data_IF_917670544615
#
_entry.id   IF_917670544615
#
_cell.length_a   1.000
_cell.length_b   1.000
_cell.length_c   1.000
_cell.angle_alpha   90.00
_cell.angle_beta   90.00
_cell.angle_gamma   90.00
#
_symmetry.space_group_name_H-M   'P 1'
#
loop_
_entity.id
_entity.type
_entity.pdbx_description
1 polymer ?
#
# COMPACT_ATOMS: atom_id res chain seq x y z
N UNK A 1 3.68 27.34 9.86
CA UNK A 1 4.43 26.04 9.47
C UNK A 1 3.35 25.16 9.47
N UNK A 2 3.35 24.09 8.43
CA UNK A 2 2.81 23.11 8.47
C UNK A 2 3.31 21.51 8.94
N UNK A 3 3.64 20.89 9.94
CA UNK A 3 3.81 19.79 10.25
C UNK A 3 3.71 18.91 9.47
N UNK A 4 4.81 18.12 9.08
CA UNK A 4 4.81 16.95 8.16
C UNK A 4 3.21 15.86 8.69
N UNK A 5 3.10 15.87 9.71
CA UNK A 5 1.64 15.15 10.13
C UNK A 5 0.18 15.84 9.30
N UNK A 6 0.75 17.37 9.35
CA UNK A 6 -0.43 17.90 8.72
C UNK A 6 -0.43 18.30 7.02
N UNK A 7 0.62 17.83 6.85
CA UNK A 7 0.69 17.60 4.91
C UNK A 7 0.25 16.11 4.76
N UNK A 8 0.95 15.28 5.48
CA UNK A 8 0.51 14.11 5.07
C UNK A 8 -1.30 13.49 5.18
N UNK A 9 -2.18 14.02 6.12
CA UNK A 9 -3.75 14.55 6.43
C UNK A 9 -4.11 14.88 5.32
N UNK A 10 -3.56 15.60 5.02
CA UNK A 10 -4.48 16.75 3.61
C UNK A 10 -4.50 16.19 2.41
N UNK A 11 -2.97 15.61 2.11
CA UNK A 11 -3.18 14.55 0.79
C UNK A 11 -3.54 13.29 1.07
N UNK A 12 -3.72 12.67 2.04
CA UNK A 12 -5.15 11.65 2.13
C UNK A 12 -6.41 12.18 1.47
N UNK A 13 -6.64 13.30 2.06
CA UNK A 13 -7.78 14.18 1.47
C UNK A 13 -7.71 14.27 0.57
N UNK A 14 -6.54 14.78 0.02
CA UNK A 14 -6.92 14.88 -1.67
C UNK A 14 -7.23 13.50 -2.71
N UNK A 15 -6.28 12.96 -2.46
CA UNK A 15 -7.17 11.06 -2.43
C UNK A 15 -8.47 10.81 -2.38
N UNK A 16 -8.78 11.32 -1.32
CA UNK A 16 -10.51 11.11 -1.52
C UNK A 16 -11.27 11.59 -2.15
N UNK A 17 -10.55 13.27 -2.57
CA UNK A 17 -11.55 14.11 -3.42
C UNK A 17 -11.37 13.79 -4.20
N UNK A 18 -10.09 13.11 -5.10
CA UNK A 18 -10.37 12.57 -6.02
C UNK A 18 -11.05 10.91 -6.34
N UNK A 19 -11.05 10.28 -5.34
CA UNK A 19 -12.24 9.04 -5.55
C UNK A 19 -13.53 9.65 -5.77
N UNK A 20 -13.87 10.75 -4.86
CA UNK A 20 -15.53 11.05 -5.07
C UNK A 20 -15.65 12.26 -6.33
N UNK A 21 -14.98 13.16 -6.57
CA UNK A 21 -15.00 13.46 -8.22
C UNK A 21 -15.27 12.14 -8.97
N UNK A 22 -14.48 11.43 -9.32
CA UNK A 22 -14.19 10.61 -9.92
C UNK A 22 -16.02 9.80 -10.52
N UNK A 23 -16.23 9.54 -9.09
CA UNK A 23 -17.81 8.73 -8.79
C UNK A 23 -18.72 9.39 -9.54
N UNK A 24 -18.20 10.68 -8.83
CA UNK A 24 -20.19 11.81 -9.18
C UNK A 24 -19.84 12.32 -10.22
N UNK A 25 -18.79 12.47 -11.24
CA UNK A 25 -18.56 12.11 -12.45
C UNK A 25 -18.15 14.01 -12.59
N UNK A 26 -17.85 14.64 -11.19
CA UNK A 26 -17.34 15.98 -10.83
C UNK A 26 -16.56 16.56 -11.84
N UNK A 27 -16.33 17.64 -12.69
CA UNK A 27 -15.45 18.24 -13.73
C UNK A 27 -14.96 19.51 -13.23
N UNK A 28 -13.22 19.93 -13.32
CA UNK A 28 -12.81 18.74 -14.13
C UNK A 28 -12.74 17.56 -13.19
N UNK A 29 -12.65 16.82 -13.64
CA UNK A 29 -12.10 15.27 -13.46
C UNK A 29 -10.56 14.98 -13.75
N UNK A 30 -9.83 14.83 -11.94
CA UNK A 30 -9.08 13.96 -11.95
C UNK A 30 -7.81 13.49 -12.95
N UNK A 31 -7.15 13.49 -13.45
CA UNK A 31 -6.78 12.62 -14.03
C UNK A 31 -5.40 11.71 -13.64
N UNK A 32 -5.60 10.27 -14.12
CA UNK A 32 -4.50 9.34 -13.85
C UNK A 32 -3.12 9.90 -12.85
N UNK A 33 -2.45 10.86 -14.02
CA UNK A 33 -1.25 11.81 -13.53
C UNK A 33 -1.42 12.23 -12.46
N UNK A 34 -2.59 12.63 -11.94
CA UNK A 34 -2.31 14.17 -10.50
C UNK A 34 -3.02 13.26 -9.51
N UNK A 35 -3.26 12.29 -10.10
CA UNK A 35 -3.19 11.11 -8.48
C UNK A 35 -1.82 10.54 -8.59
N UNK A 36 -1.31 9.66 -9.91
CA UNK A 36 -0.10 9.23 -9.56
C UNK A 36 1.08 10.22 -8.80
N UNK A 37 0.80 11.73 -9.30
CA UNK A 37 1.79 12.64 -8.30
C UNK A 37 1.53 12.71 -7.07
N UNK A 38 0.27 12.54 -6.15
CA UNK A 38 0.77 12.60 -5.18
C UNK A 38 0.41 11.22 -4.18
N UNK A 39 -0.02 10.33 -4.95
CA UNK A 39 0.84 8.82 -4.75
C UNK A 39 2.37 9.04 -4.75
N UNK A 40 2.93 9.11 -5.88
CA UNK A 40 4.74 9.82 -5.70
C UNK A 40 5.14 10.43 -4.52
N UNK A 41 4.36 11.45 -3.64
CA UNK A 41 4.64 12.21 -2.51
C UNK A 41 4.53 10.94 -1.10
N UNK A 42 3.73 10.49 -1.32
CA UNK A 42 3.44 9.32 -0.34
C UNK A 42 4.61 8.32 -0.15
N UNK A 43 5.02 7.97 -1.61
CA UNK A 43 6.04 6.95 -1.57
C UNK A 43 7.52 7.83 -0.73
N UNK A 44 7.83 9.11 -1.85
CA UNK A 44 8.93 10.00 -0.85
C UNK A 44 8.60 9.86 0.69
N UNK A 45 8.23 10.38 1.27
CA UNK A 45 7.57 10.59 2.92
C UNK A 45 7.98 9.24 3.15
N UNK A 46 7.45 8.00 2.61
CA UNK A 46 7.16 7.24 3.36
C UNK A 46 8.74 6.02 3.17
N UNK A 47 9.67 6.40 1.97
CA UNK A 47 11.36 6.17 1.95
C UNK A 47 11.81 6.87 2.67
N UNK A 48 11.75 8.64 2.83
CA UNK A 48 12.64 9.21 3.40
C UNK A 48 12.29 8.90 5.07
N UNK A 49 11.89 8.99 5.74
CA UNK A 49 11.13 7.96 6.94
C UNK A 49 11.93 6.30 7.29
N UNK A 50 11.99 5.60 6.42
CA UNK A 50 12.76 4.22 6.31
C UNK A 50 14.56 4.84 6.35
N UNK A 51 14.36 5.95 5.47
CA UNK A 51 16.03 6.12 5.46
C UNK A 51 16.54 7.00 6.49
N UNK A 52 15.91 7.64 7.61
CA UNK A 52 15.73 8.40 8.77
C UNK A 52 15.89 6.90 9.70
N UNK A 53 15.59 5.51 9.87
CA UNK A 53 15.86 4.54 10.60
C UNK A 53 17.22 3.48 10.56
N UNK A 54 18.03 3.44 11.91
CA UNK A 54 19.11 2.95 12.17
C UNK A 54 18.82 1.49 11.52
N UNK A 55 17.74 0.63 12.45
CA UNK A 55 17.15 -0.51 11.95
C UNK A 55 16.68 -0.72 10.73
N UNK A 56 16.39 -2.53 10.55
CA UNK A 56 15.86 -3.26 9.50
C UNK A 56 13.93 -2.74 9.15
N UNK A 57 13.61 -1.83 9.82
CA UNK A 57 11.80 -2.57 9.37
C UNK A 57 11.66 -3.65 8.77
N UNK A 58 12.25 -3.69 7.37
CA UNK A 58 11.88 -4.43 6.70
C UNK A 58 12.58 -6.08 7.24
N UNK A 59 13.78 -6.19 7.79
CA UNK A 59 13.74 -7.70 7.70
C UNK A 59 12.86 -7.91 9.21
N UNK A 60 12.19 -7.11 9.67
CA UNK A 60 11.53 -7.30 11.38
C UNK A 60 9.86 -7.67 10.52
N UNK A 61 9.37 -7.46 9.51
CA UNK A 61 8.71 -8.31 9.06
C UNK A 61 8.21 -9.61 9.25
N UNK A 62 9.14 -10.09 8.72
CA UNK A 62 9.66 -11.63 8.69
C UNK A 62 9.11 -12.43 10.14
N UNK A 63 9.13 -11.83 11.16
CA UNK A 63 9.21 -11.97 12.43
C UNK A 63 8.35 -11.28 13.34
N UNK A 64 7.31 -11.90 13.82
CA UNK A 64 5.86 -11.65 14.45
C UNK A 64 6.30 -10.72 15.53
N UNK A 65 7.01 -11.13 15.93
CA UNK A 65 7.46 -10.86 17.79
C UNK A 65 8.49 -9.78 17.64
N UNK A 66 8.83 -9.15 16.43
CA UNK A 66 9.25 -7.74 16.19
C UNK A 66 8.29 -6.72 15.72
N UNK A 67 7.19 -6.96 15.48
CA UNK A 67 6.43 -6.33 15.00
C UNK A 67 5.63 -4.80 15.62
N UNK A 68 5.68 -4.84 16.99
CA UNK A 68 5.36 -4.32 18.13
C UNK A 68 6.39 -3.45 18.11
N UNK A 69 7.57 -3.65 18.17
CA UNK A 69 8.93 -2.63 18.40
C UNK A 69 8.80 -2.01 16.99
N UNK A 70 8.56 -3.03 15.65
CA UNK A 70 8.79 -2.09 14.33
C UNK A 70 8.06 -0.91 13.99
N UNK A 71 6.83 -1.16 14.88
CA UNK A 71 5.95 -0.18 14.61
C UNK A 71 6.32 1.04 15.57
N UNK A 72 6.98 1.04 16.60
CA UNK A 72 7.29 1.96 17.48
C UNK A 72 8.35 3.17 16.89
N UNK A 73 9.23 2.73 15.97
CA UNK A 73 9.97 3.16 14.60
C UNK A 73 9.72 4.32 14.23
N UNK A 74 8.08 4.34 13.79
CA UNK A 74 7.82 5.14 12.81
C UNK A 74 7.20 6.25 13.18
N UNK A 75 7.36 7.56 12.58
CA UNK A 75 6.60 8.51 13.18
C UNK A 75 4.88 8.36 13.42
N UNK A 76 4.58 9.35 14.06
CA UNK A 76 2.45 9.18 14.24
C UNK A 76 2.26 10.06 13.17
N UNK A 77 1.83 9.24 11.61
CA UNK A 77 1.26 9.66 10.64
C UNK A 77 0.26 8.69 10.44
N UNK A 78 -0.58 8.88 9.93
CA UNK A 78 -2.47 8.34 9.01
C UNK A 78 -1.98 7.24 8.31
N UNK A 79 -1.14 6.13 8.60
CA UNK A 79 -1.20 5.10 7.80
C UNK A 79 -2.02 4.31 7.37
N UNK A 80 -3.09 4.06 8.30
CA UNK A 80 -4.27 3.35 7.95
C UNK A 80 -4.90 4.05 7.32
N UNK A 81 -5.50 5.02 7.53
CA UNK A 81 -6.12 6.27 6.52
C UNK A 81 -5.67 6.18 4.83
N UNK A 82 -4.28 5.92 4.87
CA UNK A 82 -3.54 5.90 3.66
C UNK A 82 -4.13 4.62 3.31
N UNK A 83 -3.77 3.48 3.44
CA UNK A 83 -3.83 2.27 3.21
C UNK A 83 -6.03 2.46 2.97
N UNK A 84 -6.60 2.90 3.22
CA UNK A 84 -8.04 2.87 3.19
C UNK A 84 -8.14 3.75 1.63
N UNK A 85 -7.20 4.93 1.58
CA UNK A 85 -7.46 5.85 0.49
C UNK A 85 -7.26 5.26 -0.96
N UNK A 86 -6.39 3.99 -0.51
CA UNK A 86 -5.56 3.18 -1.86
C UNK A 86 -6.57 2.49 -1.79
N UNK A 87 -6.92 1.66 -1.11
CA UNK A 87 -8.09 0.64 -1.07
C UNK A 87 -9.46 1.02 -2.15
N UNK A 88 -9.92 2.06 -1.50
CA UNK A 88 -11.26 2.93 -2.01
C UNK A 88 -10.57 3.40 -3.76
N UNK A 89 -9.08 3.69 -4.28
CA UNK A 89 -8.96 3.97 -5.54
C UNK A 89 -9.02 2.57 -6.07
N UNK A 90 -8.16 1.43 -5.81
CA UNK A 90 -9.04 0.04 -7.15
C UNK A 90 -10.36 -0.04 -8.11
N UNK A 91 -11.10 0.55 -7.24
CA UNK A 91 -12.00 1.11 -8.00
C UNK A 91 -12.36 1.36 -9.06
N UNK A 92 -11.80 2.56 -9.14
CA UNK A 92 -11.68 4.05 -9.84
C UNK A 92 -11.02 3.09 -11.27
N UNK A 93 -10.24 2.19 -11.85
CA UNK A 93 -9.37 1.97 -13.13
C UNK A 93 -9.98 2.68 -14.10
N UNK A 94 -11.59 1.84 -14.10
CA UNK A 94 -12.31 2.13 -15.26
C UNK A 94 -12.89 3.76 -15.39
N UNK A 95 -12.70 4.43 -14.69
CA UNK A 95 -13.00 5.77 -14.70
C UNK A 95 -12.07 6.58 -15.13
N UNK A 96 -10.88 6.02 -14.97
CA UNK A 96 -9.47 7.00 -15.37
C UNK A 96 -9.05 7.07 -16.87
N UNK A 97 -9.82 8.05 -17.36
CA UNK A 97 -9.60 8.06 -19.03
C UNK A 97 -8.43 8.47 -19.67
N UNK A 98 -7.12 8.98 -18.61
CA UNK A 98 -5.83 9.75 -18.84
C UNK A 98 -5.16 9.20 -18.08
N UNK A 99 -3.89 8.73 -17.97
CA UNK A 99 -2.87 8.38 -17.14
C UNK A 99 -2.91 7.41 -16.34
N UNK A 100 -3.69 6.39 -16.77
CA UNK A 100 -3.78 5.01 -16.29
C UNK A 100 -2.88 4.15 -15.56
N UNK A 101 -1.93 4.16 -16.64
CA UNK A 101 -0.44 3.28 -16.29
C UNK A 101 0.19 4.13 -15.09
N UNK A 102 0.66 5.70 -15.16
CA UNK A 102 0.99 5.95 -14.37
C UNK A 102 0.31 6.20 -13.29
N UNK A 103 -0.85 6.09 -12.75
CA UNK A 103 -1.70 5.70 -11.78
C UNK A 103 -1.36 4.09 -11.14
N UNK A 104 -1.79 2.94 -11.73
CA UNK A 104 -1.89 1.83 -11.40
C UNK A 104 -0.30 1.44 -11.41
N UNK A 105 0.85 2.11 -11.68
CA UNK A 105 2.22 1.77 -10.69
C UNK A 105 2.46 2.39 -9.76
N UNK A 106 1.85 4.01 -9.65
CA UNK A 106 1.90 4.80 -8.80
C UNK A 106 1.46 4.16 -7.50
N UNK A 107 0.52 3.63 -7.57
CA UNK A 107 -0.54 2.39 -6.52
C UNK A 107 -0.18 1.96 -5.83
N UNK A 108 0.33 0.69 -7.20
CA UNK A 108 1.38 -0.15 -6.41
C UNK A 108 2.43 -0.17 -5.70
N UNK A 109 3.40 0.87 -6.17
CA UNK A 109 4.54 1.48 -5.52
C UNK A 109 4.42 1.35 -4.23
N UNK A 110 3.54 2.45 -3.88
CA UNK A 110 3.03 3.06 -2.73
C UNK A 110 2.64 2.07 -1.76
N UNK A 111 1.43 0.67 -2.35
CA UNK A 111 1.79 -0.34 -1.68
C UNK A 111 2.35 -0.94 -1.05
N UNK A 112 3.63 -1.32 -2.19
CA UNK A 112 5.08 -1.71 -1.58
C UNK A 112 5.89 -0.67 -0.27
N UNK A 113 5.83 0.62 -0.85
CA UNK A 113 6.43 1.02 0.77
C UNK A 113 5.82 1.31 1.40
N UNK A 114 4.11 1.18 1.62
CA UNK A 114 3.54 1.48 2.94
C UNK A 114 3.48 0.55 3.79
N UNK A 115 3.51 -0.85 3.05
CA UNK A 115 3.61 -2.55 3.81
C UNK A 115 3.72 -2.37 5.22
N UNK A 116 5.14 -1.93 5.09
CA UNK A 116 6.40 -1.35 6.10
C UNK A 116 5.39 -0.81 7.49
N UNK A 117 4.64 0.07 7.30
CA UNK A 117 3.85 0.71 8.12
C UNK A 117 2.99 0.46 8.51
N UNK A 118 2.66 -0.78 8.22
CA UNK A 118 1.06 -1.47 8.82
C UNK A 118 1.08 -2.47 9.82
N UNK A 119 -0.13 -2.59 10.10
CA UNK A 119 -0.21 -3.58 11.56
C UNK A 119 -0.41 -4.88 10.51
N UNK A 120 -0.06 -6.21 11.43
CA UNK A 120 -0.09 -7.10 10.72
C UNK A 120 -1.23 -8.07 10.09
N UNK A 121 -2.22 -7.46 10.98
CA UNK A 121 -3.45 -7.39 10.57
C UNK A 121 -3.97 -6.99 9.03
N UNK A 122 -3.19 -5.51 8.59
CA UNK A 122 -3.81 -5.49 7.09
C UNK A 122 -2.96 -5.84 6.75
N UNK A 123 -1.71 -6.72 6.86
CA UNK A 123 -0.60 -6.41 6.10
C UNK A 123 -1.46 -7.93 5.52
N UNK A 124 -1.78 -8.52 6.43
CA UNK A 124 -2.33 -10.49 5.98
C UNK A 124 -3.38 -10.13 4.92
N UNK A 125 -4.01 -9.03 4.25
CA UNK A 125 -5.08 -8.60 3.55
C UNK A 125 -4.76 -8.17 2.19
N UNK A 126 -3.05 -7.66 2.31
CA UNK A 126 -2.66 -7.35 1.30
C UNK A 126 -2.75 -8.03 -0.16
N UNK A 127 -1.99 -9.68 0.06
CA UNK A 127 -2.30 -10.34 -1.13
C UNK A 127 -3.55 -10.33 -1.83
N UNK A 128 -4.59 -10.45 -1.14
CA UNK A 128 -5.87 -9.87 -1.27
C UNK A 128 -6.23 -8.61 -2.13
N UNK A 129 -5.63 -7.69 -1.75
CA UNK A 129 -5.64 -6.07 -2.76
C UNK A 129 -5.11 -6.05 -3.87
N UNK A 130 -3.83 -6.52 -3.43
CA UNK A 130 -3.03 -6.67 -4.85
C UNK A 130 -3.83 -7.49 -5.98
N UNK A 131 -4.01 -8.61 -5.99
CA UNK A 131 -5.06 -9.30 -6.67
C UNK A 131 -6.02 -8.90 -7.32
N UNK A 132 -7.12 -7.67 -6.40
CA UNK A 132 -8.20 -7.12 -6.88
C UNK A 132 -7.98 -6.22 -8.10
N UNK A 133 -6.82 -5.83 -7.94
CA UNK A 133 -6.28 -4.52 -8.67
C UNK A 133 -6.76 -5.23 -10.29
N UNK A 134 -5.92 -6.64 -10.46
CA UNK A 134 -6.00 -7.19 -11.93
C UNK A 134 -7.55 -7.16 -12.23
N UNK A 135 -8.39 -7.27 -11.56
CA UNK A 135 -9.65 -7.25 -12.07
C UNK A 135 -10.10 -6.25 -12.39
N UNK A 136 -9.34 -4.69 -12.36
CA UNK A 136 -10.12 -3.32 -12.43
C UNK A 136 -9.09 -2.68 -13.44
N UNK A 137 -7.78 -2.83 -13.45
CA UNK A 137 -6.50 -2.80 -14.23
C UNK A 137 -6.93 -3.28 -15.42
N UNK A 138 -6.14 -2.08 -16.55
CA UNK A 138 -6.01 -2.79 -17.54
C UNK A 138 -4.61 -4.10 -17.83
N UNK A 139 -4.73 -4.91 -18.99
CA UNK A 139 -4.20 -6.18 -18.79
C UNK A 139 -2.13 -5.16 -19.29
N UNK A 140 -2.47 -4.06 -19.65
CA UNK A 140 -0.93 -3.08 -19.26
C UNK A 140 0.13 -3.27 -18.01
N UNK A 141 -0.61 -3.41 -16.96
CA UNK A 141 -0.68 -3.48 -15.44
C UNK A 141 -0.43 -4.84 -14.98
N UNK A 142 -1.08 -6.02 -15.22
CA UNK A 142 -1.18 -7.01 -15.08
C UNK A 142 0.91 -7.56 -14.66
N UNK A 143 1.42 -7.64 -15.49
CA UNK A 143 2.54 -7.91 -15.16
C UNK A 143 3.34 -7.13 -13.76
N UNK A 144 3.16 -6.20 -13.95
CA UNK A 144 3.31 -5.42 -12.45
C UNK A 144 2.85 -5.19 -11.42
N UNK A 145 1.09 -5.98 -11.73
CA UNK A 145 0.69 -6.68 -10.52
C UNK A 145 1.29 -8.09 -9.84
N UNK A 146 1.24 -8.65 -10.66
CA UNK A 146 2.05 -10.07 -10.58
C UNK A 146 3.68 -9.51 -9.84
N UNK A 147 4.46 -8.86 -10.35
CA UNK A 147 5.67 -8.66 -9.72
C UNK A 147 5.78 -7.63 -8.48
N UNK A 148 4.24 -7.38 -8.19
CA UNK A 148 4.45 -6.72 -6.76
C UNK A 148 3.89 -7.36 -6.03
N UNK A 149 2.74 -8.32 -6.22
CA UNK A 149 2.68 -9.56 -5.50
C UNK A 149 3.88 -10.89 -4.52
N UNK A 150 4.16 -11.01 -5.90
CA UNK A 150 5.25 -12.07 -5.80
C UNK A 150 6.61 -11.87 -4.69
N UNK A 151 7.11 -10.18 -5.20
CA UNK A 151 8.14 -10.45 -4.95
C UNK A 151 8.33 -9.32 -3.75
N UNK A 152 6.93 -8.43 -3.43
CA UNK A 152 6.45 -7.41 -2.72
C UNK A 152 6.21 -7.82 -1.66
N UNK A 153 4.85 -8.60 -2.11
CA UNK A 153 3.67 -8.30 -0.65
C UNK A 153 3.60 -10.59 0.01
N UNK A 154 3.87 -11.29 -0.77
CA UNK A 154 4.07 -12.82 -0.28
C UNK A 154 5.45 -13.26 0.17
N UNK A 155 6.41 -12.66 0.02
CA UNK A 155 7.88 -13.02 0.96
C UNK A 155 7.62 -12.70 2.56
N UNK A 156 5.96 -11.47 2.76
CA UNK A 156 6.24 -10.98 4.14
C UNK A 156 4.61 -11.41 4.61
N UNK A 157 3.65 -11.99 4.18
CA UNK A 157 2.72 -12.53 4.09
C UNK A 157 2.22 -13.74 4.19
N UNK A 158 2.79 -14.43 3.42
CA UNK A 158 3.16 -16.16 3.37
C UNK A 158 4.46 -16.52 3.80
N UNK A 159 4.92 -17.56 5.26
CA UNK A 159 5.87 -18.24 5.67
C UNK A 159 6.60 -17.23 6.41
N UNK A 160 5.93 -16.46 7.76
CA UNK A 160 6.54 -15.85 8.46
C UNK A 160 6.50 -17.07 9.40
N UNK A 161 7.89 -17.14 10.16
CA UNK A 161 7.80 -18.03 10.89
C UNK A 161 6.98 -18.23 12.08
N UNK A 162 5.80 -19.03 12.62
CA UNK A 162 5.52 -19.05 14.23
C UNK A 162 5.94 -18.57 14.85
N UNK A 163 5.95 -17.84 16.06
CA UNK A 163 6.57 -17.67 17.43
C UNK A 163 6.87 -19.00 17.38
N UNK A 164 8.31 -19.42 18.35
CA UNK A 164 8.67 -20.66 18.69
C UNK A 164 7.64 -21.24 19.85
N UNK A 165 7.03 -22.43 18.98
CA UNK A 165 6.06 -23.50 20.22
C UNK A 165 5.06 -23.83 19.11
N UNK A 166 4.30 -22.96 18.02
CA UNK A 166 3.53 -23.98 17.15
C UNK A 166 4.17 -24.61 16.13
N UNK A 167 4.46 -25.75 16.24
CA UNK A 167 5.03 -26.63 14.78
C UNK A 167 4.05 -27.12 14.08
N UNK A 168 4.70 -26.68 12.94
CA UNK A 168 4.47 -26.44 11.56
C UNK A 168 3.80 -28.01 10.97
N UNK A 169 2.12 -27.74 11.44
CA UNK A 169 1.89 -29.04 10.86
C UNK A 169 1.31 -28.88 9.18
N UNK A 170 2.31 -28.99 8.61
CA UNK A 170 2.13 -29.39 6.85
C UNK A 170 1.17 -30.13 6.38
N UNK A 171 0.42 -31.03 7.29
CA UNK A 171 -0.69 -32.05 6.76
C UNK A 171 -2.08 -30.87 6.83
N UNK A 172 -1.98 -29.70 7.22
CA UNK A 172 -3.36 -29.01 6.59
C UNK A 172 -3.13 -28.08 5.47
N UNK A 173 -2.47 -28.10 4.47
CA UNK A 173 -1.71 -27.30 3.56
C UNK A 173 -2.60 -27.39 2.36
N UNK A 174 -3.11 -29.14 2.28
CA UNK A 174 -3.85 -29.96 1.18
C UNK A 174 -5.08 -30.24 1.16
N UNK A 175 -6.27 -29.42 1.52
CA UNK A 175 -7.59 -29.81 0.55
C UNK A 175 -7.97 -28.88 -0.39
#
# INVERSE_FOLDING_TARGET
MGTRSAAFTAKIRNLNDYYLRLIHSVVPAPSGVDIANTLKYFQQVLLGVLKEIQEQPMAMLRHRNQDAHRLTLFPILDYTGLHQSISSLVNIFPLIHYGVLAFGQSLLNTLSCLMVFLDRKVIDTLPYLVVSIMHYAPESLHQHVITTLCYHVLPFTVGSLPSGGEEENYVTASV
#
